data_IF_381717311357
#
_entry.id   IF_381717311357
#
_cell.length_a   1.000
_cell.length_b   1.000
_cell.length_c   1.000
_cell.angle_alpha   90.00
_cell.angle_beta   90.00
_cell.angle_gamma   90.00
#
_symmetry.space_group_name_H-M   'P 1'
#
loop_
_entity.id
_entity.type
_entity.pdbx_description
1 polymer ?
#
# COMPACT_ATOMS: atom_id res chain seq x y z
N UNK A 1 1.74 -26.60 45.71
CA UNK A 1 2.35 -27.09 44.59
C UNK A 1 0.85 -27.56 43.48
N UNK A 2 0.27 -28.23 44.21
CA UNK A 2 -1.02 -28.50 43.36
C UNK A 2 -1.85 -27.80 42.65
N UNK A 3 -1.80 -26.32 42.80
CA UNK A 3 -2.05 -25.11 41.74
C UNK A 3 -1.61 -24.97 40.80
N UNK A 4 0.13 -25.06 41.10
CA UNK A 4 0.88 -24.30 39.51
C UNK A 4 1.12 -25.76 39.03
N UNK A 5 0.58 -26.88 39.48
CA UNK A 5 0.35 -28.32 38.10
C UNK A 5 -0.81 -28.31 36.76
N UNK A 6 -2.08 -27.27 37.58
CA UNK A 6 -3.09 -26.88 37.15
C UNK A 6 -3.03 -25.69 35.82
N UNK A 7 -2.19 -24.89 36.69
CA UNK A 7 -1.88 -23.80 35.32
C UNK A 7 -1.07 -24.43 34.22
N UNK A 8 0.51 -24.77 34.28
CA UNK A 8 0.64 -24.97 33.24
C UNK A 8 0.36 -26.22 32.39
N UNK A 9 -0.44 -27.02 32.67
CA UNK A 9 -1.63 -27.89 32.21
C UNK A 9 -2.44 -27.40 31.27
N UNK A 10 -2.84 -26.39 31.63
CA UNK A 10 -3.92 -25.56 31.26
C UNK A 10 -3.25 -24.56 30.16
N UNK A 11 -2.33 -23.50 30.65
CA UNK A 11 -1.74 -22.76 29.44
C UNK A 11 -0.14 -23.33 28.96
N UNK A 12 0.00 -24.48 28.94
CA UNK A 12 1.66 -24.80 28.31
C UNK A 12 1.38 -24.49 26.52
N UNK A 13 0.65 -24.82 26.23
CA UNK A 13 0.39 -24.83 24.50
C UNK A 13 0.55 -23.27 24.10
N UNK A 14 -0.15 -22.26 24.77
CA UNK A 14 -0.40 -20.43 24.82
C UNK A 14 1.23 -20.26 25.02
N UNK A 15 2.03 -20.95 26.23
CA UNK A 15 2.97 -20.11 26.51
C UNK A 15 4.25 -20.73 25.86
N UNK A 16 4.28 -21.89 25.10
CA UNK A 16 5.24 -22.54 23.81
C UNK A 16 4.81 -21.72 22.67
N UNK A 17 3.20 -21.56 22.60
CA UNK A 17 3.33 -20.53 21.32
C UNK A 17 3.61 -19.29 21.38
N UNK A 18 3.44 -18.64 22.38
CA UNK A 18 4.00 -17.21 22.72
C UNK A 18 5.56 -17.06 22.83
N UNK A 19 6.50 -18.18 23.34
CA UNK A 19 7.76 -18.35 22.99
C UNK A 19 8.65 -18.74 21.37
N UNK A 20 7.60 -19.09 20.75
CA UNK A 20 7.94 -19.19 19.48
C UNK A 20 7.87 -18.09 18.87
N UNK A 21 6.45 -17.58 19.34
CA UNK A 21 6.14 -15.85 18.28
C UNK A 21 7.45 -15.38 18.71
N UNK A 22 7.70 -15.01 19.77
CA UNK A 22 8.81 -14.14 20.14
C UNK A 22 10.19 -14.70 19.51
N UNK A 23 10.59 -15.23 19.43
CA UNK A 23 11.18 -16.43 17.92
C UNK A 23 11.29 -15.85 17.00
N UNK A 24 10.40 -16.09 16.38
CA UNK A 24 9.76 -15.54 14.96
C UNK A 24 9.85 -14.12 14.89
N UNK A 25 9.67 -13.33 15.82
CA UNK A 25 9.26 -11.57 16.09
C UNK A 25 11.17 -11.30 15.96
N UNK A 26 11.57 -11.85 16.66
CA UNK A 26 13.13 -11.27 16.61
C UNK A 26 14.09 -11.60 15.40
N UNK A 27 13.53 -12.98 14.51
CA UNK A 27 14.22 -13.72 13.38
C UNK A 27 13.33 -12.36 12.26
N UNK A 28 12.80 -12.41 12.16
CA UNK A 28 12.13 -11.58 11.36
C UNK A 28 12.50 -10.08 10.97
N UNK A 29 12.56 -9.24 12.20
CA UNK A 29 12.82 -8.25 12.47
C UNK A 29 14.38 -8.36 11.82
N UNK A 30 15.17 -9.06 12.27
CA UNK A 30 16.84 -9.36 11.90
C UNK A 30 16.41 -9.40 10.80
N UNK A 31 15.89 -10.64 9.96
CA UNK A 31 16.08 -10.35 8.36
C UNK A 31 15.86 -9.52 7.58
N UNK A 32 14.42 -8.38 8.32
CA UNK A 32 14.00 -7.48 7.59
C UNK A 32 14.79 -6.13 7.72
N UNK A 33 15.75 -5.79 8.90
CA UNK A 33 17.03 -4.71 8.95
C UNK A 33 17.87 -5.09 8.19
N UNK A 34 17.86 -6.23 7.83
CA UNK A 34 19.32 -6.91 6.54
C UNK A 34 18.93 -6.79 5.59
N UNK A 35 17.49 -6.72 4.96
CA UNK A 35 17.02 -6.81 3.46
C UNK A 35 17.32 -5.44 3.43
N UNK A 36 16.81 -3.95 4.55
CA UNK A 36 16.58 -3.01 4.18
C UNK A 36 18.21 -2.04 3.92
N UNK A 37 18.86 -2.83 4.69
CA UNK A 37 20.29 -1.68 4.48
C UNK A 37 20.93 -2.69 3.46
N UNK A 38 20.55 -3.71 2.88
CA UNK A 38 20.90 -4.40 1.64
C UNK A 38 20.48 -3.64 0.16
N UNK A 39 19.29 -3.50 0.11
CA UNK A 39 18.43 -2.24 -0.68
C UNK A 39 18.49 -1.05 -0.69
N UNK A 40 19.00 -0.38 0.30
CA UNK A 40 19.51 0.99 0.72
C UNK A 40 20.57 1.00 0.28
N UNK A 41 21.52 0.10 -0.03
CA UNK A 41 23.14 0.50 -0.30
C UNK A 41 22.85 0.05 -1.53
N UNK A 42 22.06 -0.45 -2.56
CA UNK A 42 21.78 -0.93 -4.01
C UNK A 42 20.93 0.04 -4.54
N UNK A 43 20.03 0.93 -3.89
CA UNK A 43 19.08 1.65 -4.31
C UNK A 43 19.11 3.30 -4.49
N UNK A 44 20.33 3.63 -4.35
CA UNK A 44 20.73 4.98 -3.79
C UNK A 44 19.84 5.83 -3.12
N UNK A 45 19.26 5.26 -2.14
CA UNK A 45 18.23 6.16 -1.44
C UNK A 45 18.71 6.91 -0.55
N UNK A 46 18.23 8.13 -0.15
CA UNK A 46 18.94 9.09 0.75
C UNK A 46 18.90 8.19 2.36
N UNK A 47 19.96 8.38 3.08
CA UNK A 47 19.94 8.50 4.87
C UNK A 47 18.17 8.18 5.32
N UNK A 48 17.62 9.13 5.16
CA UNK A 48 16.56 9.95 5.77
C UNK A 48 15.24 8.83 5.06
N UNK A 49 15.09 8.68 3.84
CA UNK A 49 14.43 7.59 3.39
C UNK A 49 14.27 6.14 3.55
N UNK A 50 16.08 5.59 4.29
CA UNK A 50 16.11 4.80 4.55
C UNK A 50 15.64 4.12 6.15
N UNK A 51 15.52 5.31 7.00
CA UNK A 51 15.12 5.52 8.26
C UNK A 51 13.55 5.41 8.40
N UNK A 52 13.12 6.43 7.40
CA UNK A 52 11.56 5.79 7.46
C UNK A 52 11.05 4.66 7.38
N UNK A 53 11.63 4.05 5.68
CA UNK A 53 11.22 2.65 5.01
C UNK A 53 10.97 1.76 6.90
N UNK A 54 12.69 1.85 7.60
CA UNK A 54 12.50 1.02 8.67
C UNK A 54 11.46 1.54 9.45
N UNK A 55 11.43 2.49 9.77
CA UNK A 55 10.29 2.45 11.18
C UNK A 55 8.62 2.29 10.45
N UNK A 56 8.53 2.51 9.44
CA UNK A 56 7.15 1.76 8.90
C UNK A 56 6.95 0.07 9.15
N UNK A 57 8.02 -0.44 9.11
CA UNK A 57 8.39 -1.69 8.08
C UNK A 57 8.45 -2.38 9.97
N UNK A 58 9.32 -1.54 11.12
CA UNK A 58 9.37 -2.04 12.38
C UNK A 58 8.04 -2.00 12.69
N UNK A 59 7.04 -0.65 12.93
CA UNK A 59 5.67 -0.97 13.55
C UNK A 59 4.85 -1.68 12.94
N UNK A 60 4.68 -1.95 11.13
CA UNK A 60 4.25 -3.66 11.17
C UNK A 60 4.29 -4.54 11.07
N UNK A 61 5.73 -4.86 11.60
CA UNK A 61 6.12 -6.11 12.40
C UNK A 61 5.32 -6.68 13.98
N UNK A 62 5.72 -4.99 14.40
CA UNK A 62 5.10 -5.17 16.03
C UNK A 62 4.15 -5.32 15.96
N UNK A 63 2.81 -4.43 14.81
CA UNK A 63 1.34 -4.66 15.01
C UNK A 63 1.18 -6.24 14.65
N UNK A 64 1.93 -6.49 13.82
CA UNK A 64 1.15 -8.21 13.68
C UNK A 64 1.62 -9.41 14.82
N UNK A 65 2.86 -8.88 15.25
CA UNK A 65 3.50 -9.92 16.67
C UNK A 65 2.28 -9.48 17.95
N UNK A 66 1.52 -8.22 18.17
CA UNK A 66 0.75 -8.05 18.96
C UNK A 66 -0.54 -8.60 18.45
N UNK A 67 -1.13 -8.47 17.14
CA UNK A 67 -1.99 -9.47 16.48
C UNK A 67 -1.71 -10.82 16.92
N UNK A 68 -0.25 -11.54 16.65
CA UNK A 68 -0.34 -13.07 16.93
C UNK A 68 -0.27 -13.17 18.45
N UNK A 69 -0.07 -12.41 19.22
CA UNK A 69 -0.48 -12.44 21.13
C UNK A 69 -2.03 -12.49 21.40
N UNK A 70 -2.60 -11.50 21.08
CA UNK A 70 -4.02 -11.23 21.41
C UNK A 70 -4.56 -12.70 21.07
N UNK A 71 -3.93 -13.63 19.43
CA UNK A 71 -4.73 -14.83 19.15
C UNK A 71 -4.52 -15.68 20.01
N UNK A 72 -2.86 -16.05 20.40
CA UNK A 72 -2.65 -17.24 21.67
C UNK A 72 -3.62 -17.56 22.74
N UNK A 73 -3.32 -16.18 23.28
CA UNK A 73 -4.14 -15.48 24.36
C UNK A 73 -5.50 -15.81 24.90
N UNK A 74 -5.64 -15.78 23.53
CA UNK A 74 -7.53 -15.93 23.10
C UNK A 74 -8.29 -14.94 23.77
N UNK A 75 -9.22 -14.44 22.71
CA UNK A 75 -10.36 -13.60 22.94
C UNK A 75 -11.33 -14.93 22.31
N UNK A 76 -12.36 -14.86 23.40
CA UNK A 76 -13.07 -16.16 23.33
C UNK A 76 -13.56 -16.52 21.40
N UNK A 77 -13.37 -17.44 21.38
CA UNK A 77 -14.16 -17.83 19.80
C UNK A 77 -15.31 -17.59 19.38
N UNK A 78 -16.50 -16.83 20.40
CA UNK A 78 -17.84 -16.15 19.99
C UNK A 78 -17.22 -14.31 19.72
N UNK A 79 -15.79 -14.15 20.05
CA UNK A 79 -15.59 -12.65 19.99
C UNK A 79 -14.70 -12.93 19.29
N UNK A 80 -14.26 -13.49 18.00
CA UNK A 80 -13.84 -13.48 16.78
C UNK A 80 -14.40 -12.97 15.46
N UNK A 81 -15.75 -13.15 15.73
CA UNK A 81 -16.48 -12.59 14.55
C UNK A 81 -16.54 -10.97 14.63
N UNK A 82 -16.50 -10.55 15.90
CA UNK A 82 -16.81 -9.61 16.48
C UNK A 82 -15.33 -8.27 16.25
N UNK A 83 -14.24 -9.13 16.27
CA UNK A 83 -13.12 -8.34 16.39
C UNK A 83 -12.50 -8.65 15.03
N UNK A 84 -13.00 -9.67 13.87
CA UNK A 84 -12.65 -9.52 12.70
C UNK A 84 -13.66 -8.32 12.28
N UNK A 85 -14.88 -8.00 12.60
CA UNK A 85 -15.77 -6.90 11.72
C UNK A 85 -15.37 -5.71 12.09
N UNK A 86 -14.66 -5.40 13.86
CA UNK A 86 -14.29 -4.15 13.72
C UNK A 86 -13.07 -3.82 13.29
N UNK A 87 -12.18 -4.80 12.70
CA UNK A 87 -10.97 -4.76 11.98
C UNK A 87 -11.43 -4.49 10.63
N UNK A 88 -12.41 -4.91 10.11
CA UNK A 88 -12.79 -5.36 8.77
C UNK A 88 -13.31 -3.29 8.81
N UNK A 89 -14.12 -2.79 9.44
CA UNK A 89 -14.93 -1.72 9.57
C UNK A 89 -13.59 -0.80 9.55
N UNK A 90 -12.59 -0.52 10.50
CA UNK A 90 -11.22 0.47 10.28
C UNK A 90 -11.00 0.16 9.19
N UNK A 91 -10.82 -0.86 8.41
CA UNK A 91 -10.03 -0.55 7.33
C UNK A 91 -10.90 -0.48 5.85
N UNK A 92 -12.15 -0.61 6.17
CA UNK A 92 -13.46 0.26 5.05
C UNK A 92 -12.98 1.22 5.13
N UNK A 93 -12.93 2.40 6.64
CA UNK A 93 -12.72 3.50 6.91
C UNK A 93 -11.88 4.22 6.10
N UNK A 94 -10.83 3.29 6.34
CA UNK A 94 -9.33 3.52 6.20
C UNK A 94 -9.11 3.91 4.59
N UNK A 95 -9.92 2.51 3.79
CA UNK A 95 -9.35 2.54 2.11
C UNK A 95 -10.80 3.80 1.49
N UNK A 96 -11.62 4.02 2.60
CA UNK A 96 -12.70 5.10 2.13
C UNK A 96 -11.73 6.66 1.98
N UNK A 97 -10.95 6.65 2.93
CA UNK A 97 -10.35 8.09 3.79
C UNK A 97 -9.15 7.99 2.52
N UNK A 98 -8.95 6.93 1.59
CA UNK A 98 -7.36 6.69 1.00
C UNK A 98 -7.90 6.56 -1.05
N UNK A 99 -9.58 6.78 -0.61
CA UNK A 99 -9.68 6.45 -2.32
C UNK A 99 -9.19 6.90 -3.04
N UNK A 100 -9.04 8.28 -3.46
CA UNK A 100 -8.42 8.91 -4.01
C UNK A 100 -6.82 7.97 -4.94
N UNK A 101 -6.07 7.10 -3.81
CA UNK A 101 -5.26 6.75 -4.47
C UNK A 101 -5.16 5.73 -5.35
N UNK A 102 -6.72 4.71 -4.42
CA UNK A 102 -6.92 3.88 -4.86
C UNK A 102 -7.79 3.72 -6.21
N UNK A 103 -8.54 4.92 -6.52
CA UNK A 103 -8.86 5.31 -7.80
C UNK A 103 -8.40 5.86 -9.18
N UNK A 104 -7.02 6.71 -8.60
CA UNK A 104 -6.01 6.80 -9.51
C UNK A 104 -5.01 5.38 -10.16
N UNK A 105 -5.25 4.48 -9.10
CA UNK A 105 -4.33 3.25 -9.61
C UNK A 105 -5.30 2.59 -10.88
N UNK A 106 -6.34 2.67 -10.20
CA UNK A 106 -7.71 1.72 -11.31
C UNK A 106 -7.75 2.25 -12.39
N UNK A 107 -7.67 3.69 -12.60
CA UNK A 107 -7.52 4.53 -13.63
C UNK A 107 -6.72 4.45 -14.19
N UNK A 108 -5.19 4.49 -13.79
CA UNK A 108 -3.75 3.69 -14.67
C UNK A 108 -4.34 2.62 -15.36
N UNK A 109 -4.61 1.70 -14.53
CA UNK A 109 -4.88 -0.16 -15.34
C UNK A 109 -5.97 0.16 -16.19
N UNK A 110 -6.73 1.16 -16.02
CA UNK A 110 -8.02 1.06 -17.14
C UNK A 110 -7.13 2.41 -18.54
N UNK A 111 -6.96 3.10 -18.08
CA UNK A 111 -6.07 3.56 -19.08
C UNK A 111 -5.01 2.99 -19.78
N UNK A 112 -4.29 2.77 -19.18
CA UNK A 112 -3.20 1.57 -19.86
C UNK A 112 -3.61 0.44 -20.67
N UNK A 113 -4.96 -0.12 -20.52
CA UNK A 113 -5.34 -0.87 -21.30
C UNK A 113 -6.32 -1.16 -22.10
N UNK A 114 -7.04 -0.20 -21.45
CA UNK A 114 -8.66 0.46 -22.00
C UNK A 114 -9.30 0.98 -23.23
N UNK A 115 -8.50 2.10 -22.83
CA UNK A 115 -8.26 3.95 -23.13
C UNK A 115 -8.14 3.59 -24.61
N UNK A 116 -8.33 4.39 -26.03
CA UNK A 116 -8.30 4.28 -27.21
C UNK A 116 -6.62 4.99 -27.31
N UNK A 117 -6.55 6.43 -26.85
CA UNK A 117 -4.87 7.18 -26.71
C UNK A 117 -4.15 5.99 -26.55
N UNK A 118 -2.78 6.11 -26.95
CA UNK A 118 -1.42 5.35 -26.33
C UNK A 118 -0.54 6.42 -26.45
N UNK A 119 0.58 5.83 -25.35
CA UNK A 119 1.53 6.44 -25.61
C UNK A 119 2.02 6.95 -26.76
N UNK A 120 2.43 8.25 -26.76
CA UNK A 120 2.77 9.22 -28.21
C UNK A 120 1.78 9.87 -28.89
N UNK A 121 0.47 9.32 -28.42
CA UNK A 121 -0.59 10.71 -28.85
C UNK A 121 -0.66 11.80 -28.27
N UNK A 122 -1.17 12.38 -28.96
CA UNK A 122 -1.51 13.93 -29.36
C UNK A 122 -2.78 14.10 -28.63
N UNK A 123 -3.20 14.30 -27.11
CA UNK A 123 -4.64 14.71 -26.46
C UNK A 123 -4.78 15.90 -25.45
N UNK A 124 -5.90 16.41 -25.83
CA UNK A 124 -6.75 17.64 -25.04
C UNK A 124 -7.72 17.91 -24.36
N UNK A 125 -7.86 18.00 -23.26
CA UNK A 125 -8.86 18.20 -22.86
C UNK A 125 -10.34 19.22 -23.55
N UNK A 126 -11.25 18.40 -23.64
CA UNK A 126 -12.29 19.63 -23.72
C UNK A 126 -12.64 20.58 -22.65
N UNK A 127 -12.47 20.53 -21.30
CA UNK A 127 -12.83 21.30 -20.19
C UNK A 127 -11.84 22.63 -20.82
N UNK A 128 -12.75 23.83 -21.26
CA UNK A 128 -11.53 25.03 -21.24
C UNK A 128 -11.16 25.44 -19.69
N UNK A 129 -11.72 25.38 -18.70
CA UNK A 129 -11.47 25.66 -17.50
C UNK A 129 -10.08 25.10 -17.57
N UNK A 130 -9.75 23.64 -17.87
CA UNK A 130 -8.75 22.67 -17.94
C UNK A 130 -8.04 22.24 -19.12
N UNK A 131 -7.41 23.90 -19.81
CA UNK A 131 -6.90 23.72 -21.52
C UNK A 131 -5.35 23.35 -21.52
N UNK A 132 -5.48 21.94 -20.70
CA UNK A 132 -3.94 21.07 -20.99
C UNK A 132 -3.96 20.58 -22.43
N UNK A 133 -3.34 20.59 -23.17
CA UNK A 133 -2.76 19.57 -24.36
C UNK A 133 -1.72 19.40 -24.46
N UNK A 134 -1.19 18.46 -25.24
CA UNK A 134 -0.08 17.42 -24.97
C UNK A 134 0.01 16.30 -25.57
N UNK A 135 1.76 15.74 -25.91
CA UNK A 135 1.65 14.22 -26.12
C UNK A 135 1.61 13.37 -24.83
N UNK A 136 1.48 12.23 -24.76
CA UNK A 136 1.46 11.37 -23.88
C UNK A 136 2.95 10.67 -23.74
N UNK A 137 3.25 11.29 -22.54
CA UNK A 137 4.92 10.07 -22.62
C UNK A 137 5.26 8.79 -22.09
N UNK A 138 3.74 8.61 -20.93
CA UNK A 138 3.90 7.68 -20.37
C UNK A 138 2.63 7.64 -19.21
N UNK A 139 2.35 5.98 -19.41
CA UNK A 139 1.14 5.85 -18.15
C UNK A 139 1.98 5.39 -16.58
N UNK A 140 2.02 5.95 -15.75
CA UNK A 140 2.23 5.02 -14.82
C UNK A 140 1.38 5.04 -13.78
N UNK A 141 1.55 4.01 -12.64
CA UNK A 141 0.34 3.61 -11.98
C UNK A 141 -0.41 4.31 -11.17
N UNK A 142 0.00 5.83 -10.67
CA UNK A 142 -0.62 6.98 -10.42
C UNK A 142 -0.99 7.97 -10.89
N UNK A 143 -0.34 8.05 -11.92
CA UNK A 143 -0.67 9.39 -12.93
C UNK A 143 0.13 9.09 -14.30
N UNK A 144 -0.16 9.84 -15.33
CA UNK A 144 -0.11 10.09 -16.74
C UNK A 144 1.20 11.72 -17.19
N UNK A 145 2.16 11.30 -17.49
CA UNK A 145 2.90 12.27 -18.22
C UNK A 145 2.38 12.87 -19.06
N UNK A 146 2.70 14.22 -19.38
CA UNK A 146 1.91 14.83 -20.53
C UNK A 146 3.02 15.89 -21.26
N UNK A 147 3.42 15.78 -22.03
CA UNK A 147 4.52 17.25 -22.54
C UNK A 147 3.96 18.52 -23.66
N UNK A 148 3.37 19.21 -23.09
CA UNK A 148 2.70 20.25 -23.51
C UNK A 148 3.85 20.54 -24.51
N UNK A 149 3.02 21.23 -25.43
CA UNK A 149 4.63 22.04 -27.04
C UNK A 149 5.28 23.02 -26.64
N UNK A 150 5.53 23.59 -25.34
CA UNK A 150 6.46 24.09 -24.68
C UNK A 150 7.38 23.46 -24.05
N UNK A 151 7.21 22.26 -23.60
CA UNK A 151 8.17 21.35 -23.15
C UNK A 151 8.13 20.83 -21.61
N UNK A 152 7.01 21.80 -21.13
CA UNK A 152 6.62 20.96 -19.86
C UNK A 152 6.16 19.82 -19.62
N UNK A 153 6.69 18.98 -18.79
CA UNK A 153 6.17 17.65 -18.34
C UNK A 153 4.86 18.02 -17.05
N UNK A 154 3.57 18.01 -17.37
CA UNK A 154 2.64 18.05 -16.64
C UNK A 154 2.05 16.21 -16.44
N UNK A 155 1.85 16.27 -14.77
CA UNK A 155 1.64 14.99 -14.31
C UNK A 155 -0.17 15.23 -14.06
N UNK A 156 -0.36 14.14 -14.92
CA UNK A 156 -2.20 14.35 -14.47
C UNK A 156 -2.88 12.93 -13.65
N UNK A 157 -3.17 13.09 -12.60
CA UNK A 157 -3.69 12.31 -11.73
C UNK A 157 -4.34 11.27 -12.80
N UNK A 158 -4.28 9.97 -13.06
CA UNK A 158 -5.23 9.32 -13.43
C UNK A 158 -6.49 9.06 -13.88
N UNK A 159 -7.12 9.68 -12.77
CA UNK A 159 -8.68 9.52 -12.84
C UNK A 159 -9.60 10.91 -13.10
N UNK A 160 -8.26 11.72 -13.48
CA UNK A 160 -8.80 13.04 -14.52
C UNK A 160 -9.31 13.03 -15.62
N UNK A 161 -8.38 11.32 -16.40
CA UNK A 161 -8.05 11.01 -18.03
C UNK A 161 -9.62 10.55 -18.10
N UNK A 162 -10.07 9.78 -16.59
CA UNK A 162 -11.34 9.31 -16.91
C UNK A 162 -12.79 10.30 -16.84
N UNK A 163 -12.57 11.28 -16.02
CA UNK A 163 -13.60 12.16 -15.26
C UNK A 163 -14.13 13.02 -16.45
N UNK A 164 -12.90 13.56 -17.69
CA UNK A 164 -12.74 14.69 -18.12
C UNK A 164 -13.01 14.10 -19.79
N UNK A 165 -13.80 15.09 -20.69
CA UNK A 165 -14.06 14.54 -22.21
C UNK A 165 -12.62 14.87 -22.47
N UNK A 166 -11.77 14.23 -24.02
CA UNK A 166 -10.74 14.37 -24.43
C UNK A 166 -10.73 14.32 -25.66
N UNK A 167 -10.01 14.91 -26.41
CA UNK A 167 -9.93 14.81 -27.96
C UNK A 167 -8.64 14.22 -28.16
N UNK A 168 -8.62 13.11 -28.81
CA UNK A 168 -7.18 12.95 -29.20
C UNK A 168 -6.75 13.67 -30.79
N UNK A 169 -5.97 14.06 -30.50
CA UNK A 169 -5.82 15.17 -31.99
C UNK A 169 -4.64 14.48 -33.14
N UNK A 170 -3.68 13.29 -33.01
CA UNK A 170 -3.00 12.65 -34.06
C UNK A 170 -3.05 11.44 -33.39
N UNK A 171 -3.84 10.57 -34.33
CA UNK A 171 -3.45 8.73 -34.22
C UNK A 171 -2.71 8.75 -35.42
N UNK A 172 -1.74 8.62 -35.27
CA UNK A 172 -0.68 8.19 -36.35
C UNK A 172 -0.92 6.78 -36.24
#
# INVERSE_FOLDING_TARGET
MVLYTNFFATYGNQIIATLIAVVVFFIVRLATDTIIKKFSKKSNFSEARTILVKRYIDYLIFILFAVMLISIWGIKREQLLLFLSSVLTVIGVAFFAQWSILSNITAGIIVFFSFPFRIGDKIKFVDKEFPVEGEIIGIKAFYTLVRNNEGEEILLPNNLLLQKGIVILNSN
#
